data_IF_374491669967
#
_entry.id   IF_374491669967
#
_cell.length_a   1.000
_cell.length_b   1.000
_cell.length_c   1.000
_cell.angle_alpha   90.00
_cell.angle_beta   90.00
_cell.angle_gamma   90.00
#
_symmetry.space_group_name_H-M   'P 1'
#
loop_
_entity.id
_entity.type
_entity.pdbx_description
1 polymer ?
#
# COMPACT_ATOMS: atom_id res chain seq x y z
N UNK A 1 9.66 7.68 15.32
CA UNK A 1 9.95 6.48 14.55
C UNK A 1 7.96 5.99 15.10
N UNK A 2 7.70 6.60 13.50
CA UNK A 2 6.47 5.86 12.86
C UNK A 2 6.47 4.21 12.33
N UNK A 3 5.79 3.53 13.80
CA UNK A 3 6.02 2.18 13.09
C UNK A 3 4.50 2.15 12.15
N UNK A 4 4.61 1.57 10.78
CA UNK A 4 3.93 1.62 9.76
C UNK A 4 3.24 0.36 10.54
N UNK A 5 1.89 0.22 10.36
CA UNK A 5 0.39 -0.62 11.20
C UNK A 5 0.09 -1.50 10.37
N UNK A 6 0.08 -1.31 9.34
CA UNK A 6 -0.36 -2.35 7.93
C UNK A 6 0.47 -4.03 8.52
N UNK A 7 1.62 -4.08 8.60
CA UNK A 7 2.52 -4.98 8.95
C UNK A 7 1.74 -6.11 10.28
N UNK A 8 1.26 -5.25 11.41
CA UNK A 8 0.78 -5.91 12.32
C UNK A 8 -0.76 -5.82 11.84
N UNK A 9 -1.44 -5.26 11.58
CA UNK A 9 -2.56 -5.39 10.82
C UNK A 9 -2.53 -6.57 10.08
N UNK A 10 -1.95 -6.76 8.90
CA UNK A 10 -1.76 -7.60 7.98
C UNK A 10 -1.71 -8.98 8.52
N UNK A 11 -0.88 -9.15 9.69
CA UNK A 11 -0.60 -10.37 10.57
C UNK A 11 -1.91 -10.59 11.24
N UNK A 12 -2.67 -9.93 11.97
CA UNK A 12 -3.74 -10.39 12.27
C UNK A 12 -4.98 -10.34 10.84
N UNK A 13 -4.84 -10.06 9.74
CA UNK A 13 -5.95 -10.14 8.96
C UNK A 13 -5.46 -11.89 8.42
N UNK A 14 -4.27 -11.71 8.20
CA UNK A 14 -3.94 -13.41 7.93
C UNK A 14 -4.32 -14.57 8.62
N UNK A 15 -4.05 -14.21 10.11
CA UNK A 15 -4.92 -14.86 11.00
C UNK A 15 -6.17 -15.22 11.36
N UNK A 16 -7.01 -14.17 11.28
CA UNK A 16 -8.25 -14.23 10.84
C UNK A 16 -8.64 -14.83 9.26
N UNK A 17 -8.23 -14.91 8.74
CA UNK A 17 -8.49 -15.58 7.51
C UNK A 17 -8.23 -17.07 7.50
N UNK A 18 -7.66 -17.47 8.27
CA UNK A 18 -6.94 -18.73 8.63
C UNK A 18 -8.37 -19.59 9.15
N UNK A 19 -8.84 -18.94 10.08
CA UNK A 19 -9.98 -19.16 11.21
C UNK A 19 -11.60 -19.14 10.27
N UNK A 20 -11.34 -18.78 9.50
CA UNK A 20 -12.85 -18.45 8.82
C UNK A 20 -12.69 -18.91 6.97
N UNK A 21 -12.27 -19.41 6.61
CA UNK A 21 -11.81 -19.84 5.29
C UNK A 21 -11.74 -18.73 4.35
N UNK A 22 -11.84 -17.69 4.86
CA UNK A 22 -11.56 -17.17 4.12
C UNK A 22 -10.50 -15.97 2.74
N UNK A 23 -10.32 -16.59 1.65
CA UNK A 23 -8.93 -16.57 1.22
C UNK A 23 -8.71 -15.28 0.58
N UNK A 24 -9.99 -14.32 0.79
CA UNK A 24 -9.82 -13.37 1.03
C UNK A 24 -9.25 -12.02 1.84
N UNK A 25 -9.18 -12.64 3.45
CA UNK A 25 -8.52 -11.74 4.41
C UNK A 25 -7.12 -12.40 4.66
N UNK A 26 -6.99 -13.94 4.02
CA UNK A 26 -5.55 -14.06 4.36
C UNK A 26 -4.97 -13.54 3.13
N UNK A 27 -5.40 -13.19 1.64
CA UNK A 27 -4.35 -12.96 0.58
C UNK A 27 -4.38 -11.37 1.20
N UNK A 28 -5.33 -10.79 1.68
CA UNK A 28 -5.16 -9.06 2.35
C UNK A 28 -3.89 -9.35 3.58
N UNK A 29 -4.16 -9.95 4.41
CA UNK A 29 -3.44 -10.35 5.50
C UNK A 29 -1.81 -10.16 4.86
N UNK A 30 -1.60 -11.26 3.96
CA UNK A 30 -0.24 -11.27 3.03
C UNK A 30 0.15 -10.23 2.51
N UNK A 31 -0.86 -9.13 1.85
CA UNK A 31 0.09 -7.71 0.94
C UNK A 31 0.49 -7.38 1.77
N UNK A 32 -0.64 -6.69 3.16
CA UNK A 32 -0.14 -5.78 4.00
C UNK A 32 1.15 -6.01 4.94
N UNK A 33 0.93 -7.37 5.01
CA UNK A 33 2.27 -8.04 5.46
C UNK A 33 3.70 -7.58 4.74
N UNK A 34 3.63 -7.86 3.21
CA UNK A 34 4.61 -7.82 2.50
C UNK A 34 4.94 -6.38 1.89
N UNK A 35 3.76 -5.42 1.79
CA UNK A 35 3.62 -3.80 1.55
C UNK A 35 3.30 -3.34 2.81
N UNK A 36 4.21 -3.04 3.33
CA UNK A 36 3.72 -2.33 4.78
C UNK A 36 3.50 -0.61 4.26
N UNK A 37 3.79 -0.33 2.91
CA UNK A 37 3.86 1.32 2.66
C UNK A 37 4.11 1.51 1.28
N UNK A 38 3.17 0.70 0.66
CA UNK A 38 3.16 0.91 -0.93
C UNK A 38 4.37 -0.26 -1.60
N UNK A 39 4.22 -0.28 -2.56
CA UNK A 39 5.28 -0.74 -3.98
C UNK A 39 5.22 0.05 -4.87
N UNK A 40 6.41 0.34 -5.62
CA UNK A 40 6.61 0.84 -6.94
C UNK A 40 7.76 -0.09 -7.94
N UNK A 41 7.13 0.20 -9.49
CA UNK A 41 8.30 -0.62 -9.97
C UNK A 41 8.63 0.53 -10.84
N UNK A 42 10.09 0.48 -10.99
CA UNK A 42 11.03 1.08 -11.70
C UNK A 42 10.93 0.81 -12.92
N UNK A 43 10.20 1.77 -14.38
CA UNK A 43 10.12 1.53 -15.41
C UNK A 43 11.25 2.27 -16.57
N UNK A 44 12.43 2.13 -16.86
CA UNK A 44 13.43 2.71 -17.07
C UNK A 44 12.67 3.11 -19.10
N UNK A 45 12.70 3.98 -19.51
CA UNK A 45 12.01 4.28 -20.74
C UNK A 45 13.22 4.74 -21.53
N UNK A 46 14.17 4.82 -21.25
CA UNK A 46 15.55 5.65 -22.12
C UNK A 46 16.80 6.51 -20.74
N UNK A 47 18.24 6.35 -21.23
CA UNK A 47 19.20 6.98 -20.04
C UNK A 47 18.72 7.93 -19.36
N UNK A 48 17.69 8.94 -19.74
CA UNK A 48 17.40 9.82 -18.72
C UNK A 48 16.26 9.77 -18.70
N UNK A 49 15.11 9.15 -19.03
CA UNK A 49 13.68 9.23 -18.22
C UNK A 49 13.66 7.93 -17.25
N UNK A 50 12.41 7.91 -16.66
CA UNK A 50 12.22 6.42 -15.61
C UNK A 50 10.37 6.81 -15.55
N UNK A 51 9.25 5.76 -15.26
CA UNK A 51 8.63 5.97 -14.85
C UNK A 51 8.22 5.03 -13.78
N UNK A 52 7.46 5.04 -12.83
CA UNK A 52 7.21 4.08 -11.54
C UNK A 52 6.21 4.14 -10.96
N UNK A 53 4.84 3.13 -11.79
CA UNK A 53 3.85 2.97 -10.97
C UNK A 53 4.33 2.57 -9.73
N UNK A 54 3.06 3.16 -8.69
CA UNK A 54 3.27 2.99 -7.46
C UNK A 54 1.72 2.48 -7.02
N UNK A 55 1.44 1.67 -5.85
CA UNK A 55 0.57 1.26 -4.99
C UNK A 55 1.23 2.01 -3.46
N UNK A 56 0.31 2.92 -2.65
CA UNK A 56 0.55 3.09 -1.53
C UNK A 56 -0.70 3.00 -0.47
N UNK A 57 -0.37 2.21 0.55
CA UNK A 57 -1.33 2.64 1.32
C UNK A 57 -0.87 3.19 2.80
N UNK A 58 -1.92 4.13 2.81
CA UNK A 58 -1.86 5.44 3.83
C UNK A 58 -2.47 5.31 5.62
N UNK A 59 -3.37 4.29 5.25
CA UNK A 59 -3.92 4.40 6.67
C UNK A 59 -5.13 2.88 6.84
N UNK A 60 -5.23 2.17 7.62
CA UNK A 60 -6.11 1.22 7.64
C UNK A 60 -6.60 0.90 9.61
N UNK A 61 -8.16 1.45 9.04
CA UNK A 61 -8.94 1.92 10.25
C UNK A 61 -10.03 0.66 10.71
N UNK A 62 -10.33 -0.10 11.86
CA UNK A 62 -11.09 -0.34 12.48
C UNK A 62 -12.53 0.48 13.39
N UNK A 63 -13.72 0.53 13.17
CA UNK A 63 -14.16 1.19 13.87
C UNK A 63 -15.73 0.64 13.85
N UNK A 64 -16.73 1.00 15.30
CA UNK A 64 -17.66 0.36 15.90
C UNK A 64 -19.07 1.24 15.53
N UNK A 65 -20.09 0.69 14.49
CA UNK A 65 -21.01 1.55 14.39
C UNK A 65 -22.11 1.80 15.58
N UNK A 66 -22.03 2.38 16.14
CA UNK A 66 -22.65 2.36 17.33
C UNK A 66 -24.49 1.90 16.89
N UNK A 67 -24.70 2.29 15.93
CA UNK A 67 -26.13 2.14 15.79
C UNK A 67 -26.38 0.73 15.51
N UNK A 68 -25.79 -0.07 15.07
CA UNK A 68 -26.00 -1.82 14.81
C UNK A 68 -25.54 -2.52 15.48
N UNK A 69 -23.82 -2.36 16.02
CA UNK A 69 -22.87 -2.90 16.55
C UNK A 69 -21.97 -3.22 15.63
N UNK A 70 -22.46 -2.69 14.64
CA UNK A 70 -21.22 -3.26 13.43
C UNK A 70 -19.87 -3.07 13.45
N UNK A 71 -18.50 -4.17 13.06
CA UNK A 71 -17.78 -3.49 13.02
C UNK A 71 -17.34 -3.18 11.11
N UNK A 72 -17.04 -1.97 11.09
CA UNK A 72 -16.33 -1.36 9.77
C UNK A 72 -14.87 -1.33 9.81
N UNK A 73 -14.86 -1.54 8.28
CA UNK A 73 -13.26 -1.39 8.16
C UNK A 73 -13.05 -0.58 7.26
N UNK A 74 -11.84 0.09 7.42
CA UNK A 74 -11.52 1.15 6.36
C UNK A 74 -9.90 1.16 5.80
N UNK A 75 -9.77 0.87 4.81
CA UNK A 75 -8.53 1.06 3.86
C UNK A 75 -8.20 2.48 3.41
N UNK A 76 -7.06 3.09 3.49
CA UNK A 76 -7.20 4.46 2.48
C UNK A 76 -5.76 4.09 1.70
N UNK A 77 -5.59 4.51 0.79
CA UNK A 77 -4.52 4.36 -0.32
C UNK A 77 -4.61 4.68 -1.79
N UNK A 78 -3.18 5.37 -2.32
CA UNK A 78 -3.18 5.96 -3.24
C UNK A 78 -2.69 4.63 -4.14
N UNK A 79 -3.23 4.78 -5.48
CA UNK A 79 -2.51 4.57 -6.79
C UNK A 79 -1.99 5.84 -7.62
N UNK A 80 -0.79 5.62 -8.27
CA UNK A 80 -0.36 6.57 -8.97
C UNK A 80 0.46 6.30 -10.19
N UNK A 81 1.30 7.16 -10.63
CA UNK A 81 2.28 7.05 -11.43
C UNK A 81 2.93 8.22 -11.30
N UNK A 82 4.63 7.72 -10.85
CA UNK A 82 5.12 9.06 -11.17
C UNK A 82 6.40 8.88 -11.96
N UNK A 83 6.53 9.73 -13.31
CA UNK A 83 7.49 10.17 -13.95
C UNK A 83 9.02 11.14 -13.47
N UNK A 84 9.90 10.36 -14.04
CA UNK A 84 10.89 11.42 -13.91
C UNK A 84 12.09 11.52 -15.34
N UNK A 85 12.58 12.27 -14.77
CA UNK A 85 13.55 12.54 -15.95
C UNK A 85 14.64 13.66 -15.49
N UNK A 86 15.83 12.89 -15.75
CA UNK A 86 17.21 13.21 -15.27
C UNK A 86 17.81 14.23 -16.26
N UNK A 87 18.04 15.40 -15.30
CA UNK A 87 18.90 16.64 -16.31
C UNK A 87 20.27 16.54 -16.17
N UNK A 88 21.08 15.84 -15.57
CA UNK A 88 22.47 15.57 -15.25
C UNK A 88 22.33 14.18 -14.22
N UNK A 89 23.63 13.91 -13.94
CA UNK A 89 23.79 12.80 -12.60
C UNK A 89 23.64 12.89 -11.36
N UNK A 90 23.14 13.95 -10.94
CA UNK A 90 22.56 14.45 -9.75
C UNK A 90 21.29 15.25 -9.91
N UNK A 91 20.73 15.71 -10.56
CA UNK A 91 19.53 16.26 -10.91
C UNK A 91 18.53 15.95 -11.99
N UNK A 92 17.52 16.01 -11.08
CA UNK A 92 16.01 15.17 -11.99
C UNK A 92 14.81 15.71 -11.61
N UNK A 93 13.86 15.93 -12.45
CA UNK A 93 12.63 16.36 -12.41
C UNK A 93 11.61 15.79 -12.18
N UNK A 94 10.81 15.38 -11.39
CA UNK A 94 9.59 14.43 -10.94
C UNK A 94 8.02 14.84 -11.16
N UNK A 95 6.89 14.71 -11.52
CA UNK A 95 5.47 14.52 -11.96
C UNK A 95 4.78 13.49 -11.34
N UNK A 96 4.43 13.54 -10.64
CA UNK A 96 3.27 12.34 -9.72
C UNK A 96 2.00 12.82 -10.11
N UNK A 97 1.13 11.59 -10.68
CA UNK A 97 -0.43 11.66 -11.21
C UNK A 97 -1.58 10.33 -10.12
#
# INVERSE_FOLDING_TARGET
MHTPLTAPVGSLLFIAGLGHDGPFLRTLGVLMILFPEGISCDICLNDKMEISPFIDVNSCEFFVHNTDNTLGFLLSGDIGLTAQMYIGDKLYTSAHA
#
